data_IF_874051833632
#
_entry.id   IF_874051833632
#
_cell.length_a   1.000
_cell.length_b   1.000
_cell.length_c   1.000
_cell.angle_alpha   90.00
_cell.angle_beta   90.00
_cell.angle_gamma   90.00
#
_symmetry.space_group_name_H-M   'P 1'
#
loop_
_entity.id
_entity.type
_entity.pdbx_description
1 polymer ?
#
# COMPACT_ATOMS: atom_id res chain seq x y z
N UNK A 1 -12.12 11.55 -10.95
CA UNK A 1 -11.43 11.75 -9.76
C UNK A 1 -12.13 10.34 -8.60
N UNK A 2 -13.26 9.27 -9.08
CA UNK A 2 -13.40 8.22 -8.66
C UNK A 2 -12.31 6.64 -9.56
N UNK A 3 -12.04 6.68 -10.47
CA UNK A 3 -11.00 5.89 -10.94
C UNK A 3 -9.94 6.26 -10.00
N UNK A 4 -9.07 8.00 -10.22
CA UNK A 4 -7.66 7.37 -9.09
C UNK A 4 -7.78 6.77 -7.81
N UNK A 5 -9.10 7.23 -7.26
CA UNK A 5 -9.20 6.81 -5.35
C UNK A 5 -8.64 5.17 -5.99
N UNK A 6 -10.11 4.52 -6.95
CA UNK A 6 -9.81 3.10 -7.13
C UNK A 6 -8.52 2.70 -7.09
N UNK A 7 -7.70 2.89 -7.80
CA UNK A 7 -6.41 2.74 -8.18
C UNK A 7 -5.47 2.79 -7.25
N UNK A 8 -5.70 3.82 -6.42
CA UNK A 8 -4.76 4.33 -5.42
C UNK A 8 -4.90 3.08 -4.36
N UNK A 9 -6.09 2.59 -3.83
CA UNK A 9 -6.80 1.97 -2.87
C UNK A 9 -6.42 -0.14 -3.40
N UNK A 10 -5.51 0.14 -4.64
CA UNK A 10 -4.75 -1.16 -5.18
C UNK A 10 -3.35 -1.11 -5.43
N UNK A 11 -2.90 0.31 -4.69
CA UNK A 11 -1.40 0.30 -4.62
C UNK A 11 -1.33 -0.36 -3.85
N UNK A 12 -0.10 -1.41 -3.62
CA UNK A 12 0.88 -2.56 -3.15
C UNK A 12 0.48 -3.63 -3.14
N UNK A 13 -0.34 -4.20 -3.80
CA UNK A 13 -0.41 -5.46 -4.50
C UNK A 13 1.27 -6.23 -4.99
N UNK A 14 2.22 -5.32 -5.61
CA UNK A 14 3.01 -5.40 -6.11
C UNK A 14 4.02 -5.89 -4.63
N UNK A 15 3.44 -5.79 -3.83
CA UNK A 15 4.52 -6.16 -2.31
C UNK A 15 4.74 -7.73 -2.50
N UNK A 16 3.79 -8.38 -2.79
CA UNK A 16 3.45 -10.38 -3.02
C UNK A 16 4.54 -10.33 -3.94
N UNK A 17 5.00 -9.15 -5.40
CA UNK A 17 6.43 -9.70 -5.73
C UNK A 17 7.87 -9.30 -5.29
N UNK A 18 7.90 -8.33 -4.39
CA UNK A 18 9.06 -8.25 -3.50
C UNK A 18 9.10 -9.38 -2.08
N UNK A 19 8.12 -9.77 -1.67
CA UNK A 19 7.79 -10.83 -0.82
C UNK A 19 8.07 -12.36 -1.48
N UNK A 20 8.02 -12.06 -2.07
CA UNK A 20 8.86 -13.43 -3.16
C UNK A 20 10.12 -13.90 -3.13
N UNK A 21 10.61 -13.01 -2.77
CA UNK A 21 12.21 -13.40 -2.71
C UNK A 21 12.59 -13.94 -1.54
N UNK A 22 12.03 -13.59 -0.59
CA UNK A 22 11.84 -13.76 0.70
C UNK A 22 11.08 -15.06 1.48
N UNK A 23 9.63 -15.25 0.61
CA UNK A 23 9.01 -16.39 0.70
C UNK A 23 9.60 -18.14 0.86
N UNK A 24 9.53 -18.51 2.34
CA UNK A 24 9.88 -20.04 2.59
C UNK A 24 9.63 -20.89 1.46
N UNK A 25 8.54 -20.94 1.02
CA UNK A 25 7.70 -21.55 -0.26
C UNK A 25 7.47 -20.82 -0.91
N UNK A 26 8.10 -20.19 -2.48
CA UNK A 26 7.47 -18.86 -3.30
C UNK A 26 6.55 -19.86 -4.40
N UNK A 27 7.05 -20.82 -4.80
CA UNK A 27 6.29 -21.83 -5.72
C UNK A 27 4.62 -21.97 -5.77
N UNK A 28 4.94 -22.50 -3.69
CA UNK A 28 2.91 -22.68 -3.26
C UNK A 28 2.54 -21.38 -2.95
N UNK A 29 3.34 -20.58 -2.43
CA UNK A 29 2.86 -19.14 -1.66
C UNK A 29 2.50 -18.23 -2.55
N UNK A 30 3.02 -17.87 -3.48
CA UNK A 30 2.79 -17.07 -4.19
C UNK A 30 1.47 -17.26 -5.45
N UNK A 31 1.02 -18.30 -6.00
CA UNK A 31 0.17 -18.37 -6.69
C UNK A 31 -1.06 -18.62 -5.67
N UNK A 32 -1.11 -18.91 -4.49
CA UNK A 32 -2.19 -19.34 -3.57
C UNK A 32 -2.18 -17.45 -3.22
N UNK A 33 -1.37 -16.70 -2.91
CA UNK A 33 -1.51 -15.71 -2.55
C UNK A 33 -2.18 -15.06 -3.50
N UNK A 34 -1.65 -14.48 -4.92
CA UNK A 34 -2.17 -14.32 -6.11
C UNK A 34 -3.53 -14.75 -6.29
N UNK A 35 -4.44 -15.99 -5.89
CA UNK A 35 -4.89 -16.19 -6.47
C UNK A 35 -6.30 -15.54 -5.30
N UNK A 36 -5.65 -15.22 -3.79
CA UNK A 36 -6.71 -15.24 -2.95
C UNK A 36 -6.68 -13.86 -2.72
N UNK A 37 -6.42 -12.87 -3.06
CA UNK A 37 -6.07 -11.54 -2.86
C UNK A 37 -7.61 -10.88 -3.97
N UNK A 38 -7.64 -11.40 -4.98
CA UNK A 38 -9.25 -10.91 -5.50
C UNK A 38 -10.08 -10.81 -4.85
N UNK A 39 -10.44 -12.10 -4.11
CA UNK A 39 -11.74 -13.12 -3.73
C UNK A 39 -11.70 -12.11 -2.61
N UNK A 40 -10.40 -11.64 -1.11
CA UNK A 40 -10.93 -11.31 -0.65
C UNK A 40 -11.22 -9.59 -0.89
N UNK A 41 -10.55 -8.88 -1.80
CA UNK A 41 -10.69 -7.77 -1.95
C UNK A 41 -12.12 -7.63 -2.16
N UNK A 42 -13.05 -8.45 -2.87
CA UNK A 42 -14.23 -8.54 -3.10
C UNK A 42 -15.32 -8.86 -2.34
N UNK A 43 -15.03 -9.84 -1.40
CA UNK A 43 -15.76 -9.94 -0.03
C UNK A 43 -15.48 -8.57 1.07
N UNK A 44 -14.35 -8.19 1.29
CA UNK A 44 -13.89 -7.21 2.20
C UNK A 44 -14.26 -6.13 1.88
N UNK A 45 -14.07 -5.40 0.51
CA UNK A 45 -13.85 -4.53 -0.08
C UNK A 45 -15.43 -4.06 -0.44
N UNK A 46 -15.88 -5.04 -1.80
CA UNK A 46 -17.34 -4.78 -2.24
C UNK A 46 -18.60 -5.36 -1.38
N UNK A 47 -18.44 -5.81 -0.81
CA UNK A 47 -19.24 -6.26 0.67
C UNK A 47 -19.61 -5.46 1.61
N UNK A 48 -18.32 -4.86 2.14
CA UNK A 48 -18.46 -3.63 3.27
C UNK A 48 -19.29 -2.47 2.41
N UNK A 49 -18.68 -1.98 1.47
CA UNK A 49 -19.98 -0.78 0.86
C UNK A 49 -20.99 -1.42 0.14
N UNK A 50 -21.52 -2.87 0.34
CA UNK A 50 -22.94 -3.45 -0.21
C UNK A 50 -23.36 -2.95 1.13
N UNK A 51 -23.13 -3.10 2.08
CA UNK A 51 -23.63 -3.04 3.53
C UNK A 51 -23.61 -1.47 4.14
N UNK A 52 -22.74 -0.96 3.72
CA UNK A 52 -22.46 0.70 3.96
C UNK A 52 -23.78 1.13 2.71
N UNK A 53 -23.77 0.62 1.78
CA UNK A 53 -25.15 2.00 0.79
C UNK A 53 -26.13 1.30 0.95
N UNK A 54 -26.38 0.11 1.62
CA UNK A 54 -27.83 -0.54 2.07
C UNK A 54 -28.38 0.27 3.26
N UNK A 55 -27.56 0.71 4.03
CA UNK A 55 -28.07 1.37 5.32
C UNK A 55 -27.88 2.87 5.35
N UNK A 56 -27.17 3.71 4.34
CA UNK A 56 -27.07 4.81 4.38
C UNK A 56 -27.16 5.35 2.86
N UNK A 57 -27.77 6.04 2.64
CA UNK A 57 -27.92 6.75 1.15
C UNK A 57 -26.73 7.62 0.38
N UNK A 58 -26.60 6.63 -1.14
CA UNK A 58 -25.39 7.11 -1.74
C UNK A 58 -25.50 8.34 -2.05
N UNK A 59 -25.94 9.05 -1.83
CA UNK A 59 -26.32 10.74 -2.21
C UNK A 59 -25.45 11.60 -0.77
N UNK A 60 -25.76 11.15 0.09
CA UNK A 60 -24.98 11.73 1.57
C UNK A 60 -23.56 11.03 2.03
N UNK A 61 -23.07 10.54 1.67
CA UNK A 61 -21.99 9.75 1.76
C UNK A 61 -20.91 10.78 1.33
N UNK A 62 -20.17 10.90 2.11
CA UNK A 62 -18.85 12.11 2.27
C UNK A 62 -18.65 13.51 2.49
N UNK A 63 -19.95 14.38 3.57
CA UNK A 63 -20.26 14.97 3.31
C UNK A 63 -19.54 15.39 4.96
N UNK A 64 -19.97 14.73 5.63
CA UNK A 64 -19.60 14.98 7.41
C UNK A 64 -18.83 13.95 7.97
N UNK A 65 -17.34 13.24 7.53
CA UNK A 65 -16.59 12.34 8.07
C UNK A 65 -17.24 10.80 7.34
N UNK A 66 -16.44 9.93 8.37
CA UNK A 66 -16.18 8.31 7.65
C UNK A 66 -17.44 7.80 7.57
N UNK A 67 -18.52 7.37 6.44
CA UNK A 67 -19.56 7.16 6.46
C UNK A 67 -19.62 5.68 7.46
N UNK A 68 -19.05 4.76 7.62
CA UNK A 68 -18.68 3.61 8.98
C UNK A 68 -18.75 4.34 9.95
N UNK A 69 -18.11 5.28 10.86
CA UNK A 69 -18.63 5.73 12.26
C UNK A 69 -19.88 6.55 11.96
N UNK A 70 -20.04 7.40 11.15
CA UNK A 70 -21.86 7.93 10.89
C UNK A 70 -22.80 6.65 11.09
N UNK A 71 -22.77 5.84 10.57
CA UNK A 71 -23.52 4.41 10.56
C UNK A 71 -24.06 4.36 11.69
N UNK A 72 -22.59 3.68 12.34
CA UNK A 72 -23.13 3.09 14.15
C UNK A 72 -22.86 4.32 14.82
N UNK A 73 -22.82 5.59 14.51
CA UNK A 73 -23.60 7.20 15.46
C UNK A 73 -24.89 7.05 15.37
N UNK A 74 -25.56 6.86 14.14
CA UNK A 74 -26.78 6.97 13.65
C UNK A 74 -27.61 6.01 14.22
N UNK A 75 -27.17 4.95 14.58
CA UNK A 75 -27.81 3.72 14.89
C UNK A 75 -27.82 3.46 16.66
N UNK A 76 -27.16 4.26 17.12
CA UNK A 76 -27.36 4.84 18.80
C UNK A 76 -26.25 3.87 19.46
N UNK A 77 -25.09 3.16 18.45
CA UNK A 77 -24.10 2.36 19.26
C UNK A 77 -22.73 3.31 19.15
N UNK A 78 -23.01 4.31 20.11
CA UNK A 78 -21.40 4.92 20.04
C UNK A 78 -20.52 4.08 20.74
N UNK A 79 -20.48 2.63 21.37
CA UNK A 79 -19.72 2.20 21.76
C UNK A 79 -18.78 1.57 19.95
N UNK A 80 -19.52 1.12 18.96
CA UNK A 80 -19.24 0.57 18.02
C UNK A 80 -18.55 1.67 16.92
N UNK A 81 -18.19 2.64 17.35
CA UNK A 81 -17.81 3.95 16.61
C UNK A 81 -15.93 4.12 17.26
N UNK A 82 -16.06 3.68 18.38
CA UNK A 82 -14.70 3.71 19.02
C UNK A 82 -14.25 2.64 18.71
N UNK A 83 -14.43 1.54 18.60
CA UNK A 83 -14.26 -0.13 18.43
C UNK A 83 -13.64 0.23 16.78
N UNK A 84 -14.21 0.57 15.76
CA UNK A 84 -14.01 1.22 14.48
C UNK A 84 -12.61 1.63 14.51
N UNK A 85 -13.03 2.85 15.04
CA UNK A 85 -11.44 4.17 15.26
C UNK A 85 -10.33 3.07 15.82
N UNK A 86 -10.25 2.78 16.81
CA UNK A 86 -9.00 1.69 17.29
C UNK A 86 -8.94 0.48 16.50
N UNK A 87 -9.82 -0.29 15.66
CA UNK A 87 -9.83 -1.03 14.48
C UNK A 87 -8.87 -0.15 13.65
N UNK A 88 -9.49 0.81 12.56
CA UNK A 88 -8.76 1.15 12.09
C UNK A 88 -7.15 2.27 12.19
N UNK A 89 -7.55 2.53 13.38
CA UNK A 89 -5.92 3.20 13.84
C UNK A 89 -4.63 2.31 13.75
N UNK A 90 -4.80 0.81 14.01
CA UNK A 90 -4.17 -0.35 14.21
C UNK A 90 -3.75 -1.29 13.49
N UNK A 91 -4.97 -0.62 12.52
CA UNK A 91 -4.63 -1.36 11.13
C UNK A 91 -3.17 -0.40 9.96
N UNK A 92 -4.03 0.92 10.09
CA UNK A 92 -2.81 2.14 9.79
C UNK A 92 -1.71 1.56 10.26
N UNK A 93 -1.40 1.49 11.65
CA UNK A 93 -0.42 1.24 12.42
C UNK A 93 0.51 -0.02 11.59
N UNK A 94 0.09 -1.54 11.47
CA UNK A 94 0.45 -2.12 11.28
C UNK A 94 0.61 -2.21 9.43
N UNK A 95 0.27 -1.56 8.93
CA UNK A 95 0.12 -1.37 7.52
C UNK A 95 1.85 0.21 7.26
N UNK A 96 1.71 1.16 8.06
CA UNK A 96 2.88 1.71 7.66
C UNK A 96 3.64 1.07 8.12
N UNK A 97 4.32 -0.30 9.27
CA UNK A 97 5.15 -0.63 9.92
C UNK A 97 5.90 -1.69 8.84
N UNK A 98 4.47 -2.57 7.90
CA UNK A 98 4.91 -3.36 6.63
C UNK A 98 5.69 -2.33 5.63
N UNK A 99 5.02 -1.30 5.07
CA UNK A 99 5.63 -0.08 4.32
C UNK A 99 6.99 -0.24 4.54
N UNK A 100 7.32 0.31 5.74
CA UNK A 100 9.12 1.24 6.38
C UNK A 100 9.83 0.12 6.15
N UNK A 101 9.30 -1.29 6.62
CA UNK A 101 10.02 -2.18 6.66
C UNK A 101 10.70 -2.89 5.34
N UNK A 102 9.57 -2.80 4.00
CA UNK A 102 10.13 -3.04 2.61
C UNK A 102 10.60 -2.03 2.17
N UNK A 103 10.69 -1.21 2.34
CA UNK A 103 10.78 0.29 2.29
C UNK A 103 12.34 0.14 2.21
N UNK A 104 12.78 -0.14 3.38
CA UNK A 104 13.95 -0.40 4.28
C UNK A 104 15.24 -1.62 3.57
N UNK A 105 14.27 -2.93 3.35
CA UNK A 105 15.19 -3.87 2.57
C UNK A 105 15.33 -3.86 1.06
N UNK A 106 14.19 -2.80 0.60
CA UNK A 106 14.46 -2.57 -0.94
C UNK A 106 15.54 -1.77 -0.88
N UNK A 107 15.65 -0.64 -0.52
CA UNK A 107 16.76 0.61 -0.32
C UNK A 107 17.91 0.09 0.15
N UNK A 108 17.90 -0.62 1.65
CA UNK A 108 19.37 -1.95 1.62
C UNK A 108 19.88 -2.14 0.70
N UNK A 109 18.67 -3.02 -0.15
CA UNK A 109 19.69 -4.13 -1.67
C UNK A 109 20.22 -3.50 -2.25
N UNK A 110 19.34 -2.63 -2.85
CA UNK A 110 20.17 -1.70 -3.77
C UNK A 110 21.45 -0.47 -3.68
N UNK A 111 21.49 -0.31 -2.13
CA UNK A 111 22.82 0.42 -1.87
C UNK A 111 24.07 -0.59 -1.85
N UNK A 112 23.95 -1.68 -1.60
CA UNK A 112 24.76 -3.02 -1.38
C UNK A 112 25.02 -3.06 -3.27
N UNK A 113 24.33 -3.12 -3.89
CA UNK A 113 24.33 -3.18 -5.51
C UNK A 113 24.90 -1.89 -6.09
N UNK A 114 25.53 -0.70 -5.32
CA UNK A 114 25.65 0.26 -5.70
C UNK A 114 24.61 1.00 -6.72
N UNK A 115 23.24 0.80 -6.46
CA UNK A 115 21.90 1.30 -7.41
C UNK A 115 21.60 2.70 -6.29
N UNK A 116 21.26 2.56 -5.32
CA UNK A 116 21.23 3.75 -4.12
C UNK A 116 22.64 3.85 -2.90
N UNK A 117 22.52 5.24 -2.60
CA UNK A 117 23.17 6.39 -1.88
C UNK A 117 24.13 5.13 -1.41
N UNK A 118 25.64 5.04 -0.63
CA UNK A 118 26.18 4.40 0.46
C UNK A 118 25.65 4.45 1.58
N UNK A 119 24.74 5.70 2.18
CA UNK A 119 24.20 5.36 2.96
C UNK A 119 22.81 4.76 3.59
N UNK A 120 21.97 4.49 2.67
CA UNK A 120 20.92 3.45 3.22
C UNK A 120 21.61 1.95 2.69
N UNK A 121 22.82 1.57 2.84
CA UNK A 121 23.44 0.16 3.44
C UNK A 121 23.75 0.53 4.88
N UNK A 122 23.48 1.35 5.52
CA UNK A 122 24.28 1.39 7.06
C UNK A 122 22.77 1.11 7.77
N UNK A 123 23.33 -0.64 8.77
CA UNK A 123 22.12 -0.99 9.67
C UNK A 123 22.73 -0.64 10.91
N UNK A 124 21.36 -0.78 11.91
CA UNK A 124 21.65 -0.77 13.19
C UNK A 124 22.76 -2.49 14.04
N UNK A 125 22.59 -2.09 14.70
CA UNK A 125 23.24 -3.48 15.63
C UNK A 125 22.19 -4.22 15.83
N UNK A 126 21.01 -4.53 15.40
CA UNK A 126 19.68 -5.25 15.30
C UNK A 126 19.56 -5.91 13.34
N UNK A 127 20.31 -5.24 12.15
CA UNK A 127 20.42 -5.59 11.15
C UNK A 127 19.15 -4.44 10.53
N UNK A 128 18.40 -3.72 11.06
CA UNK A 128 17.66 -2.81 11.05
C UNK A 128 17.96 -1.32 9.67
N UNK A 129 17.73 -0.87 9.16
CA UNK A 129 18.34 0.17 7.72
C UNK A 129 17.54 1.11 8.20
N UNK A 130 18.02 1.38 9.55
CA UNK A 130 17.65 3.12 10.35
C UNK A 130 17.58 4.31 9.61
N UNK A 131 18.62 4.29 8.85
CA UNK A 131 18.61 5.78 7.81
C UNK A 131 17.26 5.95 7.04
N UNK A 132 16.56 4.54 6.56
CA UNK A 132 15.45 4.54 5.70
C UNK A 132 14.14 4.63 6.59
N UNK A 133 14.61 3.96 8.33
CA UNK A 133 13.67 4.52 9.39
C UNK A 133 13.38 6.04 9.43
N UNK A 134 14.30 6.59 9.57
CA UNK A 134 14.68 8.04 10.07
C UNK A 134 13.88 8.70 8.87
N UNK A 135 14.17 8.70 7.15
CA UNK A 135 14.09 9.29 6.41
C UNK A 135 12.21 9.04 6.50
N UNK A 136 11.76 8.29 6.03
CA UNK A 136 10.42 7.24 6.43
C UNK A 136 9.50 8.26 7.59
N UNK A 137 10.08 8.38 8.50
CA UNK A 137 9.19 8.98 9.75
C UNK A 137 9.50 10.42 9.41
N UNK A 138 10.42 11.05 9.33
CA UNK A 138 10.63 12.52 8.91
C UNK A 138 9.63 12.82 7.66
N UNK A 139 9.01 11.97 6.69
CA UNK A 139 8.38 12.06 5.78
C UNK A 139 7.25 12.09 6.05
N UNK A 140 6.85 11.19 7.03
CA UNK A 140 5.32 11.22 7.56
C UNK A 140 5.28 12.76 8.65
N UNK A 141 6.07 12.69 9.18
CA UNK A 141 5.46 14.33 9.91
C UNK A 141 5.57 15.12 8.98
N UNK A 142 6.49 15.34 8.15
CA UNK A 142 5.42 16.39 7.08
C UNK A 142 4.55 16.41 6.59
N UNK A 143 3.96 15.12 5.97
CA UNK A 143 2.59 15.08 5.48
C UNK A 143 1.74 15.66 6.38
N UNK A 144 1.86 15.21 8.04
CA UNK A 144 0.88 15.70 9.22
C UNK A 144 1.02 17.20 8.92
N UNK A 145 2.72 17.93 8.80
CA UNK A 145 2.46 19.24 8.75
C UNK A 145 1.80 19.75 7.22
N UNK A 146 2.15 19.35 6.96
CA UNK A 146 1.06 19.66 5.22
C UNK A 146 -0.41 19.39 5.09
N UNK A 147 -0.82 18.57 6.23
CA UNK A 147 -2.68 18.38 6.39
C UNK A 147 -2.85 19.43 7.53
N UNK A 148 -1.89 20.30 8.19
CA UNK A 148 -1.99 21.46 9.13
C UNK A 148 -2.48 22.62 8.39
N UNK A 149 -1.71 22.67 7.12
CA UNK A 149 -1.69 23.93 6.49
C UNK A 149 -2.58 24.33 5.07
N UNK A 150 -2.97 22.42 4.70
CA UNK A 150 -3.91 22.54 3.13
C UNK A 150 -4.81 21.23 3.32
N UNK A 151 -5.73 20.85 4.70
CA UNK A 151 -6.80 20.02 5.31
C UNK A 151 -7.41 19.72 3.71
N UNK A 152 -8.06 20.17 2.76
CA UNK A 152 -8.71 19.88 1.99
C UNK A 152 -8.02 19.31 0.87
N UNK A 153 -6.84 19.84 0.43
CA UNK A 153 -6.26 19.45 -0.29
C UNK A 153 -5.17 18.22 -0.43
N UNK A 154 -4.52 18.10 0.79
CA UNK A 154 -3.22 17.50 0.72
C UNK A 154 -3.76 16.07 0.45
N UNK A 155 -5.01 15.56 1.06
CA UNK A 155 -5.06 14.22 0.96
C UNK A 155 -4.95 13.87 -1.02
N UNK A 156 -6.03 14.71 -1.53
CA UNK A 156 -6.12 14.75 -3.22
C UNK A 156 -4.31 14.67 -3.83
N UNK A 157 -3.49 15.76 -3.30
CA UNK A 157 -2.02 15.74 -3.57
C UNK A 157 -1.54 14.51 -3.35
N UNK A 158 -1.26 14.16 -2.62
CA UNK A 158 -0.58 12.67 -1.77
C UNK A 158 -1.39 11.52 -2.27
N UNK A 159 -2.57 11.30 -2.72
CA UNK A 159 -3.23 10.30 -3.52
C UNK A 159 -2.69 10.37 -4.79
N UNK A 160 -2.45 12.08 -5.77
CA UNK A 160 -2.62 11.26 -6.85
C UNK A 160 -1.22 11.21 -7.48
N UNK A 161 -0.07 11.50 -6.45
CA UNK A 161 1.46 11.51 -6.41
C UNK A 161 1.56 9.84 -6.25
N UNK A 162 1.03 9.33 -5.08
CA UNK A 162 0.69 7.89 -4.48
C UNK A 162 0.57 6.66 -6.15
N UNK A 163 -0.85 7.40 -6.47
CA UNK A 163 -1.66 6.61 -7.70
C UNK A 163 -0.75 6.35 -9.20
N UNK A 164 0.14 7.81 -9.32
CA UNK A 164 1.00 7.65 -10.52
C UNK A 164 1.93 7.12 -10.19
N UNK A 165 2.79 6.93 -9.20
CA UNK A 165 4.09 6.03 -8.68
C UNK A 165 3.19 4.79 -9.22
N UNK A 166 2.80 4.36 -8.19
CA UNK A 166 2.03 2.86 -8.49
C UNK A 166 2.07 2.47 -9.83
N UNK A 167 1.26 3.28 -10.98
CA UNK A 167 1.26 2.99 -12.56
C UNK A 167 2.69 2.60 -12.72
N UNK A 168 3.69 3.95 -12.30
CA UNK A 168 4.80 3.89 -13.27
C UNK A 168 5.52 2.70 -12.58
N UNK A 169 5.13 2.08 -11.23
CA UNK A 169 5.82 0.69 -10.82
C UNK A 169 5.18 -0.17 -11.49
N UNK A 170 4.21 -0.19 -11.87
CA UNK A 170 3.57 -1.41 -12.45
C UNK A 170 3.84 -1.60 -14.03
N UNK A 171 3.72 -0.18 -14.72
CA UNK A 171 4.51 -0.22 -16.01
C UNK A 171 6.28 -0.69 -16.34
N UNK A 172 6.73 -0.19 -15.33
CA UNK A 172 8.16 -1.04 -15.48
C UNK A 172 8.32 -2.10 -14.76
N UNK A 173 7.05 -2.99 -13.97
CA UNK A 173 7.16 -4.60 -14.03
C UNK A 173 6.89 -5.28 -14.79
N UNK A 174 5.83 -4.65 -15.92
CA UNK A 174 5.36 -5.15 -17.29
C UNK A 174 6.73 -5.02 -18.82
N UNK A 175 7.22 -4.18 -18.51
CA UNK A 175 8.47 -4.05 -19.08
C UNK A 175 9.53 -4.53 -18.84
N UNK A 176 9.79 -5.13 -18.07
CA UNK A 176 10.97 -5.86 -17.58
C UNK A 176 10.48 -6.75 -17.56
N UNK A 177 9.21 -7.32 -17.36
CA UNK A 177 8.75 -8.97 -17.52
C UNK A 177 8.68 -9.24 -19.01
N UNK A 178 8.73 -8.03 -20.17
CA UNK A 178 8.60 -8.77 -21.57
C UNK A 178 9.92 -8.62 -21.86
N UNK A 179 10.73 -7.79 -21.56
CA UNK A 179 12.29 -7.96 -21.48
C UNK A 179 13.18 -8.96 -21.06
N UNK A 180 12.67 -9.58 -19.95
CA UNK A 180 13.11 -11.11 -19.56
C UNK A 180 12.32 -12.07 -20.70
N UNK A 181 11.14 -12.10 -20.89
CA UNK A 181 10.93 -13.25 -22.04
C UNK A 181 11.28 -12.93 -23.13
N UNK A 182 11.78 -11.89 -23.80
CA UNK A 182 12.12 -11.64 -24.78
C UNK A 182 13.69 -12.21 -24.79
N UNK A 183 14.72 -11.82 -23.99
CA UNK A 183 15.74 -12.68 -23.36
C UNK A 183 15.82 -14.10 -23.39
N UNK A 184 14.79 -14.73 -22.69
CA UNK A 184 14.75 -16.02 -22.49
C UNK A 184 14.72 -16.48 -23.45
N UNK A 185 13.55 -16.38 -24.84
CA UNK A 185 13.52 -16.81 -25.84
C UNK A 185 14.23 -16.54 -26.88
N UNK A 186 15.43 -15.59 -27.14
CA UNK A 186 16.18 -15.82 -27.73
C UNK A 186 17.25 -16.67 -27.26
N UNK A 187 17.66 -16.65 -25.80
CA UNK A 187 18.53 -17.99 -25.45
C UNK A 187 18.21 -19.07 -26.00
N UNK A 188 16.99 -19.77 -25.81
CA UNK A 188 16.15 -20.95 -26.31
C UNK A 188 16.27 -20.93 -27.32
N UNK A 189 16.61 -20.08 -28.75
CA UNK A 189 17.28 -20.36 -30.45
C UNK A 189 18.03 -20.29 -30.36
N UNK A 190 19.71 -19.97 -29.55
CA UNK A 190 20.79 -20.34 -29.34
C UNK A 190 21.54 -21.68 -29.07
N UNK A 191 20.56 -22.56 -28.47
CA UNK A 191 21.13 -23.92 -28.31
C UNK A 191 20.18 -24.75 -29.28
#
# INVERSE_FOLDING_TARGET
MSLQMVMFAYGGIEIIGITAGEAKDPEKSIPRAINSVPMRILVFYVGTLFVIMSIYPWNQVGTAGSPFVLTFQHMGITFAASILNFVVLTASLSAINSDVFGVGRMLHGMAEQGSAPKIFSKTSRRGIPWVTVLVMTTALLFAVYLNYIMPENVFLVIASLATFATVWVWIMILLSQIAFRRRCRQKKLRR
#
